data_IF_325676328380
#
_entry.id   IF_325676328380
#
_cell.length_a   1.000
_cell.length_b   1.000
_cell.length_c   1.000
_cell.angle_alpha   90.00
_cell.angle_beta   90.00
_cell.angle_gamma   90.00
#
_symmetry.space_group_name_H-M   'P 1'
#
loop_
_entity.id
_entity.type
_entity.pdbx_description
1 polymer ?
#
# COMPACT_ATOMS: atom_id res chain seq x y z
N UNK A 1 30.33 -4.95 -122.22
CA UNK A 1 30.95 -6.44 -121.74
C UNK A 1 30.07 -5.92 -119.98
N UNK A 2 29.22 -7.26 -120.11
CA UNK A 2 28.98 -7.24 -118.59
C UNK A 2 29.49 -8.44 -118.23
N UNK A 3 29.83 -8.28 -116.95
CA UNK A 3 30.68 -9.31 -116.34
C UNK A 3 29.66 -10.04 -115.04
N UNK A 4 29.75 -11.44 -114.76
CA UNK A 4 28.70 -12.15 -114.35
C UNK A 4 29.10 -11.66 -112.70
N UNK A 5 28.21 -11.46 -112.32
CA UNK A 5 27.93 -11.48 -110.68
C UNK A 5 27.35 -12.08 -109.91
N UNK A 6 27.68 -12.77 -108.70
CA UNK A 6 27.22 -13.27 -107.89
C UNK A 6 26.53 -12.22 -106.99
N UNK A 7 25.47 -13.00 -106.63
CA UNK A 7 24.89 -12.58 -105.71
C UNK A 7 23.83 -13.11 -104.57
N UNK A 8 24.28 -12.63 -103.58
CA UNK A 8 23.82 -13.67 -102.55
C UNK A 8 22.71 -12.45 -101.39
N UNK A 9 21.94 -13.06 -101.41
CA UNK A 9 20.62 -12.47 -100.55
C UNK A 9 20.67 -13.36 -99.20
N UNK A 10 20.30 -12.34 -98.16
CA UNK A 10 20.38 -12.95 -96.81
C UNK A 10 19.31 -12.32 -95.90
N UNK A 11 18.36 -13.35 -95.91
CA UNK A 11 17.38 -12.65 -94.65
C UNK A 11 18.23 -13.25 -93.06
N UNK A 12 18.06 -12.07 -92.57
CA UNK A 12 18.48 -12.64 -90.55
C UNK A 12 17.17 -13.12 -90.31
N UNK A 13 17.76 -13.43 -88.82
CA UNK A 13 16.96 -14.60 -87.91
C UNK A 13 16.18 -13.05 -87.66
N UNK A 14 14.92 -13.19 -86.69
CA UNK A 14 14.42 -12.26 -86.20
C UNK A 14 13.71 -12.75 -84.85
N UNK A 15 14.13 -12.52 -83.65
CA UNK A 15 13.89 -13.22 -82.39
C UNK A 15 12.16 -12.25 -81.81
N UNK A 16 10.84 -12.61 -81.30
CA UNK A 16 10.26 -11.93 -80.15
C UNK A 16 11.10 -12.36 -78.89
N UNK A 17 10.98 -11.20 -77.72
CA UNK A 17 11.50 -11.65 -76.31
C UNK A 17 10.37 -10.70 -75.24
N UNK A 18 9.57 -11.65 -75.02
CA UNK A 18 8.69 -11.13 -74.11
C UNK A 18 9.39 -11.71 -72.31
N UNK A 19 9.28 -10.81 -71.60
CA UNK A 19 10.36 -10.74 -70.57
C UNK A 19 9.24 -10.43 -69.58
N UNK A 20 8.57 -11.12 -68.48
CA UNK A 20 8.00 -11.19 -67.39
C UNK A 20 9.02 -10.44 -66.25
N UNK A 21 8.74 -9.88 -65.46
CA UNK A 21 9.47 -9.11 -64.18
C UNK A 21 8.91 -9.89 -63.22
N UNK A 22 10.47 -10.27 -62.26
CA UNK A 22 9.43 -11.23 -60.91
C UNK A 22 9.03 -10.36 -60.21
N UNK A 23 8.41 -10.59 -59.33
CA UNK A 23 7.54 -9.84 -57.92
C UNK A 23 7.73 -10.59 -57.06
N UNK A 24 7.67 -9.74 -55.55
CA UNK A 24 7.87 -9.97 -54.79
C UNK A 24 6.81 -9.57 -53.62
N UNK A 25 6.16 -10.37 -52.71
CA UNK A 25 5.07 -9.82 -52.20
C UNK A 25 5.46 -10.04 -50.95
N UNK A 26 5.39 -9.32 -49.54
CA UNK A 26 6.00 -9.54 -48.05
C UNK A 26 4.83 -8.87 -47.14
N UNK A 27 4.54 -9.95 -46.45
CA UNK A 27 3.33 -9.49 -45.42
C UNK A 27 3.57 -10.16 -44.05
N UNK A 28 4.19 -8.81 -43.59
CA UNK A 28 4.60 -9.12 -42.15
C UNK A 28 2.71 -8.82 -41.58
N UNK A 29 1.97 -9.73 -40.55
CA UNK A 29 0.99 -9.53 -39.23
C UNK A 29 2.21 -8.65 -38.39
N UNK A 30 0.87 -8.11 -37.77
CA UNK A 30 1.50 -7.40 -36.43
C UNK A 30 1.89 -7.82 -35.44
N UNK A 31 2.62 -7.80 -34.61
CA UNK A 31 2.88 -8.96 -33.57
C UNK A 31 1.05 -8.87 -32.40
N UNK A 32 0.90 -9.52 -31.51
CA UNK A 32 -0.47 -10.31 -30.95
C UNK A 32 0.54 -9.55 -28.91
N UNK A 33 -0.10 -9.18 -28.83
CA UNK A 33 0.06 -7.97 -27.51
C UNK A 33 -0.84 -8.35 -25.90
N UNK A 34 -0.41 -9.05 -25.36
CA UNK A 34 -2.12 -9.47 -23.98
C UNK A 34 -1.21 -8.92 -22.99
N UNK A 35 -1.86 -7.48 -22.29
CA UNK A 35 -1.56 -7.08 -21.32
C UNK A 35 -2.80 -7.18 -20.43
N UNK A 36 -2.43 -8.31 -18.90
CA UNK A 36 -3.02 -8.54 -17.97
C UNK A 36 -2.84 -7.62 -16.88
N UNK A 37 -3.34 -7.12 -16.60
CA UNK A 37 -3.24 -5.88 -15.20
C UNK A 37 -3.88 -6.19 -13.66
N UNK A 38 -2.99 -7.07 -12.85
CA UNK A 38 -3.94 -7.36 -11.52
C UNK A 38 -3.80 -5.76 -10.78
N UNK A 39 -4.90 -5.53 -10.00
CA UNK A 39 -5.02 -4.46 -9.31
C UNK A 39 -4.27 -4.67 -8.07
N UNK A 40 -3.70 -3.99 -7.69
CA UNK A 40 -3.05 -3.86 -5.61
C UNK A 40 -4.86 -3.83 -5.39
N UNK A 41 -3.70 -4.31 -3.78
CA UNK A 41 -5.10 -4.40 -2.93
C UNK A 41 -4.66 -4.02 -1.39
N UNK A 42 -5.56 -3.50 -0.70
CA UNK A 42 -5.42 -2.81 0.20
C UNK A 42 -6.07 -3.18 1.65
N UNK A 43 -5.38 -3.95 2.46
CA UNK A 43 -6.41 -4.55 4.10
C UNK A 43 -5.81 -3.64 4.68
N UNK A 44 -7.30 -3.38 5.81
CA UNK A 44 -7.18 -1.87 6.66
C UNK A 44 -7.59 -2.03 8.05
N UNK A 45 -7.00 -3.09 8.64
CA UNK A 45 -7.94 -3.69 9.87
C UNK A 45 -8.04 -2.47 11.23
N UNK A 46 -8.89 -2.00 10.98
CA UNK A 46 -9.43 -0.64 12.12
C UNK A 46 -9.64 -1.37 13.74
N UNK A 47 -8.66 -0.51 14.83
CA UNK A 47 -8.81 -0.68 16.25
C UNK A 47 -9.40 0.49 16.99
N UNK A 48 -10.65 -0.22 17.71
CA UNK A 48 -11.31 0.59 18.37
C UNK A 48 -10.56 1.06 19.58
N UNK A 49 -10.69 2.54 19.65
CA UNK A 49 -9.90 3.05 20.86
C UNK A 49 -10.63 2.42 22.25
N UNK A 50 -9.87 2.36 23.48
CA UNK A 50 -10.13 1.80 24.48
C UNK A 50 -10.23 3.30 25.65
N UNK A 51 -11.36 3.09 25.88
CA UNK A 51 -11.74 4.47 27.04
C UNK A 51 -11.71 3.43 28.66
N UNK A 52 -10.61 4.16 29.63
CA UNK A 52 -10.55 3.31 30.58
C UNK A 52 -11.44 4.38 32.18
N UNK A 53 -11.72 4.45 32.65
CA UNK A 53 -12.35 5.45 33.66
C UNK A 53 -12.11 4.59 34.89
N UNK A 54 -11.14 5.05 35.71
CA UNK A 54 -10.74 4.36 37.05
C UNK A 54 -11.63 5.75 37.64
N UNK A 55 -12.39 5.53 38.98
CA UNK A 55 -13.33 6.23 40.00
C UNK A 55 -13.39 5.65 41.35
N UNK A 56 -11.99 4.94 41.53
CA UNK A 56 -11.65 4.37 42.84
C UNK A 56 -11.53 5.64 43.89
N UNK A 57 -10.60 6.43 43.57
CA UNK A 57 -10.83 7.33 44.51
C UNK A 57 -12.27 8.42 44.70
N UNK A 58 -13.23 8.55 43.33
CA UNK A 58 -14.17 9.08 43.40
C UNK A 58 -14.88 8.62 44.63
N UNK A 59 -15.42 6.93 44.78
CA UNK A 59 -15.62 6.73 45.29
C UNK A 59 -15.50 6.83 46.21
N UNK A 60 -14.11 6.45 46.64
CA UNK A 60 -13.49 6.58 48.39
C UNK A 60 -13.75 8.39 49.29
N UNK A 61 -13.67 9.36 48.51
CA UNK A 61 -14.43 10.46 48.84
C UNK A 61 -16.15 10.16 48.97
N UNK A 62 -16.77 9.70 48.42
CA UNK A 62 -18.78 9.39 48.40
C UNK A 62 -18.61 9.07 49.39
N UNK A 63 -18.25 7.34 49.40
CA UNK A 63 -18.82 6.80 50.00
C UNK A 63 -17.69 5.87 51.48
N UNK A 64 -16.75 6.55 51.38
CA UNK A 64 -15.83 6.17 52.25
C UNK A 64 -14.70 5.03 51.53
N UNK A 65 -14.83 4.35 50.50
CA UNK A 65 -14.09 3.58 49.46
C UNK A 65 -14.21 2.06 49.75
N UNK A 66 -13.51 1.30 49.14
CA UNK A 66 -13.65 -0.47 50.08
C UNK A 66 -13.00 -0.21 51.07
N UNK A 67 -13.27 -1.64 52.34
CA UNK A 67 -12.95 -1.49 53.18
C UNK A 67 -11.44 -1.32 53.19
N UNK A 68 -10.54 -1.83 52.96
CA UNK A 68 -9.30 -1.74 53.09
C UNK A 68 -9.18 -0.45 52.81
N UNK A 69 -9.42 0.20 51.86
CA UNK A 69 -8.63 2.01 51.59
C UNK A 69 -9.44 2.85 53.40
N UNK A 70 -10.72 2.37 53.46
CA UNK A 70 -10.82 2.49 54.90
C UNK A 70 -10.32 2.56 56.47
N UNK A 71 -9.82 1.23 55.94
CA UNK A 71 -9.18 0.82 57.17
C UNK A 71 -7.49 1.39 57.20
N UNK A 72 -7.18 1.55 56.02
CA UNK A 72 -5.69 2.18 55.69
C UNK A 72 -5.91 3.18 56.32
N UNK A 73 -6.69 4.03 55.91
CA UNK A 73 -7.25 5.77 56.55
C UNK A 73 -7.50 5.75 57.96
N UNK A 74 -8.31 5.05 58.03
CA UNK A 74 -8.32 4.98 60.20
C UNK A 74 -7.11 4.73 60.62
N UNK A 75 -6.00 3.85 60.18
CA UNK A 75 -4.87 3.21 60.76
C UNK A 75 -3.94 5.03 60.51
N UNK A 76 -4.07 5.31 59.50
CA UNK A 76 -3.30 6.54 58.94
C UNK A 76 -3.43 7.92 59.90
N UNK A 77 -4.47 7.74 60.42
CA UNK A 77 -4.93 8.63 60.73
C UNK A 77 -4.80 8.27 63.06
N UNK A 78 -4.64 7.47 63.27
CA UNK A 78 -4.76 6.75 64.71
C UNK A 78 -3.65 7.67 65.52
N UNK A 79 -2.33 7.49 65.04
CA UNK A 79 -1.69 8.57 66.23
C UNK A 79 -1.94 9.63 66.18
N UNK A 80 -2.18 10.43 65.14
CA UNK A 80 -2.51 12.08 65.57
C UNK A 80 -3.94 11.97 66.44
N UNK A 81 -4.42 11.04 66.13
CA UNK A 81 -5.89 11.04 67.19
C UNK A 81 -5.21 10.62 68.47
N UNK A 82 -4.12 9.77 68.25
CA UNK A 82 -4.12 9.43 69.84
C UNK A 82 -3.22 10.53 70.71
N UNK A 83 -2.27 10.75 69.86
CA UNK A 83 -1.64 12.33 70.39
C UNK A 83 -2.59 13.53 70.76
N UNK A 84 -3.81 13.89 70.37
CA UNK A 84 -4.95 14.59 70.79
C UNK A 84 -5.23 14.28 72.18
N UNK A 85 -5.44 12.84 71.84
CA UNK A 85 -6.47 12.03 73.22
C UNK A 85 -5.48 12.10 74.38
N UNK A 86 -3.93 11.85 74.57
CA UNK A 86 -3.37 12.13 75.20
C UNK A 86 -3.05 13.48 75.79
N UNK A 87 -2.84 14.40 75.09
CA UNK A 87 -2.68 15.53 75.54
C UNK A 87 -3.98 16.59 76.39
N UNK A 88 -4.90 16.44 75.44
CA UNK A 88 -6.17 16.42 76.35
C UNK A 88 -6.81 15.88 77.65
N UNK A 89 -5.97 14.92 77.93
CA UNK A 89 -5.79 14.20 79.29
C UNK A 89 -4.80 14.81 80.13
N UNK A 90 -3.42 14.36 79.85
CA UNK A 90 -2.47 15.66 80.54
C UNK A 90 -3.46 16.83 81.12
N UNK A 91 -4.24 17.53 80.24
CA UNK A 91 -4.75 19.12 80.35
C UNK A 91 -6.05 19.26 81.81
N UNK A 92 -6.74 17.80 81.39
CA UNK A 92 -7.84 17.89 82.53
C UNK A 92 -7.04 17.50 83.52
N UNK A 93 -5.85 16.55 83.88
CA UNK A 93 -5.66 16.34 84.91
C UNK A 93 -5.03 17.30 85.53
N UNK A 94 -4.56 18.39 84.83
CA UNK A 94 -3.53 19.31 85.36
C UNK A 94 -4.53 20.58 85.65
N UNK A 95 -5.58 20.46 85.05
CA UNK A 95 -6.75 21.44 85.68
C UNK A 95 -7.34 20.78 87.20
N UNK A 96 -6.93 19.39 87.26
CA UNK A 96 -8.23 19.10 88.34
C UNK A 96 -7.35 19.27 89.66
N UNK A 97 -5.68 18.77 89.57
CA UNK A 97 -4.87 19.01 89.74
C UNK A 97 -4.26 20.70 90.44
N UNK A 98 -5.16 21.39 89.83
CA UNK A 98 -4.26 22.82 90.50
C UNK A 98 -4.96 23.36 91.45
N UNK A 99 -4.28 23.03 92.52
CA UNK A 99 -4.73 23.00 93.89
C UNK A 99 -4.64 25.03 93.87
N UNK A 100 -4.18 25.51 93.42
CA UNK A 100 -4.05 27.13 93.35
C UNK A 100 -5.75 27.74 92.83
N UNK A 101 -6.45 27.04 92.54
CA UNK A 101 -7.93 27.50 91.73
C UNK A 101 -8.98 27.93 93.29
N UNK A 102 -9.87 28.64 93.50
CA UNK A 102 -10.55 28.94 94.41
C UNK A 102 -11.66 28.06 93.93
N UNK A 103 -11.79 27.58 93.22
CA UNK A 103 -13.30 26.75 92.73
C UNK A 103 -13.05 25.32 92.66
N UNK A 104 -13.58 24.64 93.13
CA UNK A 104 -13.71 22.50 92.39
C UNK A 104 -14.08 22.68 90.74
N UNK A 105 -12.34 22.68 89.99
CA UNK A 105 -12.57 22.40 88.67
C UNK A 105 -13.60 20.82 88.34
N UNK A 106 -14.03 20.31 89.39
CA UNK A 106 -14.60 18.75 88.46
C UNK A 106 -15.84 19.40 88.28
N UNK A 107 -17.04 20.53 88.49
CA UNK A 107 -18.20 20.15 88.16
C UNK A 107 -17.98 20.93 86.20
N UNK A 108 -17.14 21.44 85.85
CA UNK A 108 -16.83 22.30 84.73
C UNK A 108 -16.09 20.96 83.59
N UNK A 109 -15.47 20.41 84.54
CA UNK A 109 -14.44 19.28 83.81
C UNK A 109 -15.38 18.42 83.15
N UNK A 110 -16.72 17.74 84.27
CA UNK A 110 -17.67 16.99 83.84
C UNK A 110 -18.38 17.74 82.83
N UNK A 111 -18.89 18.63 82.98
CA UNK A 111 -19.53 19.27 82.26
C UNK A 111 -18.91 19.26 80.48
N UNK A 112 -17.74 19.31 80.69
CA UNK A 112 -16.68 19.33 79.51
C UNK A 112 -16.68 18.33 78.64
N UNK A 113 -16.62 17.34 79.37
CA UNK A 113 -16.59 15.71 79.14
C UNK A 113 -18.10 15.01 78.56
N UNK A 114 -19.15 15.58 79.39
CA UNK A 114 -20.53 15.07 78.81
C UNK A 114 -20.96 15.50 77.43
N UNK A 115 -20.59 17.14 77.87
CA UNK A 115 -20.85 17.77 75.91
C UNK A 115 -19.87 17.15 74.81
N UNK A 116 -18.70 15.92 75.37
CA UNK A 116 -17.65 16.40 74.52
C UNK A 116 -18.15 15.73 72.84
N UNK A 117 -17.38 16.50 71.94
CA UNK A 117 -17.74 15.88 70.60
C UNK A 117 -16.49 15.21 70.33
N UNK A 118 -16.64 13.98 69.27
CA UNK A 118 -15.73 13.17 69.59
C UNK A 118 -14.45 13.54 68.30
N UNK A 119 -13.40 13.64 68.42
CA UNK A 119 -12.92 13.87 67.33
C UNK A 119 -13.21 13.35 65.50
N UNK A 120 -12.96 14.53 65.25
CA UNK A 120 -13.40 14.57 63.88
C UNK A 120 -12.65 12.97 63.19
N UNK A 121 -12.89 12.25 62.62
CA UNK A 121 -12.31 11.04 61.63
C UNK A 121 -12.33 11.14 60.57
N UNK A 122 -11.42 10.88 59.92
CA UNK A 122 -11.67 11.26 58.10
C UNK A 122 -12.03 9.46 57.59
N UNK A 123 -13.77 9.91 57.76
CA UNK A 123 -13.98 8.68 57.27
C UNK A 123 -14.30 8.59 55.53
N UNK A 124 -14.05 9.80 55.11
CA UNK A 124 -14.22 10.15 53.56
C UNK A 124 -12.88 10.23 52.99
N UNK A 125 -12.48 9.97 51.92
CA UNK A 125 -10.67 10.09 51.37
C UNK A 125 -11.19 11.86 50.82
N UNK A 126 -9.94 12.61 50.54
CA UNK A 126 -10.06 13.63 49.93
C UNK A 126 -10.67 14.05 48.55
N UNK A 127 -11.58 15.13 48.74
CA UNK A 127 -12.49 14.96 47.52
C UNK A 127 -11.48 16.30 46.67
N UNK A 128 -11.86 16.24 45.11
CA UNK A 128 -11.07 16.28 44.33
C UNK A 128 -11.66 15.96 43.05
N UNK A 129 -11.46 17.22 42.12
CA UNK A 129 -11.87 17.05 40.78
C UNK A 129 -10.81 16.16 39.82
N UNK A 130 -9.69 15.68 40.05
CA UNK A 130 -8.94 14.91 39.81
C UNK A 130 -9.20 13.22 40.58
N UNK A 131 -10.11 12.83 41.06
CA UNK A 131 -10.42 11.94 41.40
C UNK A 131 -11.03 10.39 40.61
N UNK A 132 -11.43 11.62 39.36
CA UNK A 132 -11.82 10.24 38.20
C UNK A 132 -10.52 10.65 37.15
N UNK A 133 -10.15 9.32 36.99
CA UNK A 133 -9.06 8.99 36.11
C UNK A 133 -9.68 8.87 34.59
N UNK A 134 -9.65 9.38 33.74
CA UNK A 134 -9.95 8.71 32.43
C UNK A 134 -8.59 8.99 31.27
N UNK A 135 -8.53 7.71 30.70
CA UNK A 135 -7.36 7.35 29.77
C UNK A 135 -8.24 6.61 28.28
N UNK A 136 -7.36 7.37 27.50
CA UNK A 136 -7.66 6.71 26.15
C UNK A 136 -6.49 6.29 25.22
N UNK A 137 -6.90 4.92 25.13
CA UNK A 137 -5.73 4.31 24.68
C UNK A 137 -6.33 4.01 22.82
N UNK A 138 -5.50 4.58 22.53
CA UNK A 138 -5.61 4.49 20.38
C UNK A 138 -4.24 3.53 19.97
N UNK A 139 -4.66 3.41 19.93
CA UNK A 139 -4.08 2.04 18.63
C UNK A 139 -4.20 2.25 17.32
N UNK A 140 -3.17 2.49 16.22
CA UNK A 140 -2.98 2.31 14.71
C UNK A 140 -3.71 0.98 14.26
N UNK A 141 -4.58 1.34 12.98
CA UNK A 141 -4.96 0.75 12.35
C UNK A 141 -3.47 -0.20 12.05
N UNK A 142 -3.95 -1.67 11.49
CA UNK A 142 -3.04 -2.37 11.17
C UNK A 142 -3.22 -2.28 9.67
N UNK A 143 -2.22 -2.19 8.56
CA UNK A 143 -2.32 -2.04 7.28
C UNK A 143 -1.35 -2.98 6.15
N UNK A 144 -2.10 -3.59 5.29
CA UNK A 144 -1.34 -4.80 4.78
C UNK A 144 -1.44 -4.33 2.89
N UNK A 145 -0.45 -3.84 2.26
CA UNK A 145 -0.57 -3.61 0.95
C UNK A 145 -0.22 -4.54 0.05
N UNK A 146 -0.66 -5.22 -0.94
CA UNK A 146 -0.65 -6.74 -1.71
C UNK A 146 -0.52 -5.42 -3.40
N UNK A 147 1.28 -5.35 -3.51
CA UNK A 147 1.24 -4.70 -4.63
C UNK A 147 0.30 -5.56 -5.90
N UNK A 148 0.03 -4.27 -6.57
CA UNK A 148 -0.52 -4.94 -8.03
C UNK A 148 0.57 -5.46 -8.92
N UNK A 149 0.29 -6.29 -9.84
CA UNK A 149 1.62 -6.38 -11.22
C UNK A 149 1.13 -6.48 -12.16
N UNK A 150 1.86 -6.53 -13.85
CA UNK A 150 1.22 -6.26 -14.97
C UNK A 150 1.99 -7.55 -15.54
N UNK A 151 1.14 -8.27 -16.51
CA UNK A 151 1.94 -9.57 -17.05
C UNK A 151 1.68 -8.90 -18.34
N UNK A 152 2.87 -8.87 -19.34
CA UNK A 152 2.61 -8.29 -20.82
C UNK A 152 3.57 -9.64 -21.44
N UNK A 153 2.33 -10.89 -22.68
CA UNK A 153 2.92 -11.49 -22.83
C UNK A 153 2.80 -10.84 -24.83
N UNK A 154 3.93 -10.76 -25.48
CA UNK A 154 3.96 -10.71 -26.90
C UNK A 154 4.41 -11.84 -27.45
N UNK A 155 3.66 -11.90 -28.63
CA UNK A 155 3.76 -13.02 -29.82
C UNK A 155 4.30 -12.27 -30.89
N UNK A 156 5.18 -12.88 -31.60
CA UNK A 156 5.93 -12.21 -32.50
C UNK A 156 5.08 -13.37 -34.06
N UNK A 157 5.10 -12.70 -34.93
CA UNK A 157 4.51 -13.33 -35.77
C UNK A 157 5.74 -13.29 -37.15
N UNK A 158 6.23 -14.15 -37.92
CA UNK A 158 7.36 -14.13 -39.13
C UNK A 158 6.78 -13.25 -40.49
N UNK A 159 7.80 -12.60 -41.19
CA UNK A 159 6.96 -12.13 -42.30
C UNK A 159 6.98 -13.66 -43.31
N UNK A 160 5.45 -13.76 -44.01
CA UNK A 160 5.42 -14.83 -45.06
C UNK A 160 5.91 -13.17 -46.70
N UNK A 161 6.97 -14.46 -47.34
CA UNK A 161 7.35 -14.01 -48.26
C UNK A 161 6.56 -14.52 -49.51
N UNK A 162 6.11 -14.18 -50.47
CA UNK A 162 5.37 -14.52 -51.83
C UNK A 162 6.78 -14.48 -52.63
N UNK A 163 7.10 -15.22 -53.65
CA UNK A 163 8.33 -15.11 -54.74
C UNK A 163 7.29 -15.53 -56.30
N UNK A 164 6.96 -14.94 -57.02
CA UNK A 164 6.79 -15.16 -58.46
C UNK A 164 8.35 -15.09 -59.56
N UNK A 165 8.69 -16.16 -59.76
CA UNK A 165 10.03 -15.83 -60.37
C UNK A 165 9.45 -15.13 -61.95
N UNK A 166 10.46 -14.19 -62.32
CA UNK A 166 10.51 -13.41 -63.90
C UNK A 166 10.72 -14.71 -64.50
N UNK A 167 10.03 -14.74 -66.02
CA UNK A 167 10.14 -15.60 -67.08
C UNK A 167 10.52 -15.40 -68.09
N UNK A 168 11.14 -15.46 -69.02
CA UNK A 168 12.01 -14.93 -70.39
C UNK A 168 11.52 -15.90 -71.50
N UNK A 169 10.72 -15.88 -72.32
CA UNK A 169 9.89 -16.22 -73.66
C UNK A 169 10.76 -16.05 -74.79
N UNK A 170 11.02 -16.88 -75.75
CA UNK A 170 12.23 -16.27 -76.68
C UNK A 170 11.39 -16.95 -77.91
N UNK A 171 10.50 -16.25 -79.13
CA UNK A 171 9.82 -17.29 -80.40
C UNK A 171 10.72 -16.49 -81.18
N UNK A 172 11.30 -17.43 -82.21
CA UNK A 172 11.63 -17.34 -83.23
C UNK A 172 10.51 -16.96 -84.39
N UNK A 173 10.39 -15.24 -84.69
CA UNK A 173 9.43 -14.57 -85.77
C UNK A 173 9.95 -14.81 -87.21
N UNK A 174 11.25 -14.87 -87.64
CA UNK A 174 11.38 -15.04 -88.89
C UNK A 174 12.93 -16.30 -88.60
N UNK A 175 13.29 -17.25 -89.05
CA UNK A 175 14.27 -17.70 -89.70
C UNK A 175 15.02 -16.88 -90.32
N UNK A 176 16.54 -17.72 -89.78
CA UNK A 176 17.46 -17.02 -91.18
C UNK A 176 17.52 -17.39 -92.35
N UNK A 177 17.70 -17.30 -93.43
CA UNK A 177 17.57 -17.72 -94.67
C UNK A 177 18.65 -17.46 -95.79
N UNK A 178 19.62 -17.50 -95.92
CA UNK A 178 20.63 -17.75 -97.50
C UNK A 178 20.47 -18.23 -98.75
N UNK A 179 20.72 -17.26 -99.77
CA UNK A 179 20.08 -17.35 -101.30
C UNK A 179 21.18 -17.15 -102.13
N UNK A 180 22.42 -18.17 -102.26
CA UNK A 180 23.23 -17.64 -102.83
C UNK A 180 23.22 -18.05 -104.70
N UNK A 181 22.90 -17.11 -105.32
CA UNK A 181 22.56 -17.36 -106.93
C UNK A 181 24.10 -17.23 -107.77
N UNK A 182 24.11 -18.30 -108.38
CA UNK A 182 25.45 -18.18 -109.26
C UNK A 182 24.74 -17.74 -109.87
N UNK A 183 26.29 -17.05 -111.35
CA UNK A 183 26.15 -16.14 -112.28
C UNK A 183 25.72 -17.03 -113.51
N UNK A 184 24.95 -16.69 -114.22
CA UNK A 184 24.90 -17.79 -115.59
C UNK A 184 25.79 -18.22 -116.08
N UNK A 185 26.21 -19.33 -116.73
CA UNK A 185 27.60 -19.64 -117.80
C UNK A 185 26.86 -19.00 -119.01
N UNK A 186 28.51 -18.36 -119.44
CA UNK A 186 28.21 -17.32 -120.95
C UNK A 186 28.91 -18.59 -121.57
N UNK A 187 28.29 -19.51 -122.29
CA UNK A 187 28.85 -19.99 -123.47
C UNK A 187 29.74 -19.19 -124.72
N UNK A 188 30.87 -18.75 -124.44
CA UNK A 188 31.76 -17.77 -125.31
C UNK A 188 31.47 -19.02 -127.06
N UNK A 189 30.92 -18.44 -127.37
CA UNK A 189 30.80 -19.13 -128.73
C UNK A 189 31.49 -18.03 -129.74
N UNK A 190 32.72 -18.75 -130.65
CA UNK A 190 33.35 -18.37 -131.00
C UNK A 190 33.36 -17.13 -132.12
#
# INVERSE_FOLDING_TARGET
MRLPQLQIESQPIRLDIQSRKAQVDIRQPRAEVSVQTTRPSLDVQPHRPVLQIDQTATWNAINGGKPEAFTQRIYSDTPAVMQQHAARTIQKWRQIADLQAKSDPLPDVALSEAFRERAPRQVFGPASLFNTRISVEVRKPDISLTPGDVDIQVQTHRPQVDYARGSVQYTVTQYPKVIVTPPPLVELQA
#
